data_IF_383795740677
#
_entry.id   IF_383795740677
#
_cell.length_a   1.000
_cell.length_b   1.000
_cell.length_c   1.000
_cell.angle_alpha   90.00
_cell.angle_beta   90.00
_cell.angle_gamma   90.00
#
_symmetry.space_group_name_H-M   'P 1'
#
loop_
_entity.id
_entity.type
_entity.pdbx_description
1 polymer ?
#
# COMPACT_ATOMS: atom_id res chain seq x y z
N UNK A 1 -15.71 -68.09 -13.89
CA UNK A 1 -14.39 -68.87 -13.68
C UNK A 1 -13.35 -67.18 -12.74
N UNK A 2 -12.84 -67.16 -12.12
CA UNK A 2 -12.01 -66.38 -11.92
C UNK A 2 -10.44 -66.56 -11.99
N UNK A 3 -10.19 -65.69 -12.78
CA UNK A 3 -8.39 -65.78 -13.50
C UNK A 3 -7.85 -65.11 -12.24
N UNK A 4 -7.06 -66.23 -11.21
CA UNK A 4 -6.20 -65.62 -10.32
C UNK A 4 -4.89 -65.56 -11.18
N UNK A 5 -4.68 -63.88 -11.15
CA UNK A 5 -3.48 -63.24 -12.57
C UNK A 5 -2.27 -63.92 -11.68
N UNK A 6 -1.49 -64.57 -11.51
CA UNK A 6 -0.09 -65.23 -11.23
C UNK A 6 1.09 -63.96 -10.55
N UNK A 7 1.44 -63.90 -9.35
CA UNK A 7 2.20 -63.09 -8.88
C UNK A 7 3.47 -64.29 -9.53
N UNK A 8 4.12 -63.26 -10.59
CA UNK A 8 5.73 -63.60 -10.67
C UNK A 8 6.46 -63.32 -9.15
N UNK A 9 6.68 -64.90 -9.49
CA UNK A 9 8.27 -65.61 -8.80
C UNK A 9 9.71 -65.11 -9.38
N UNK A 10 9.95 -64.45 -9.11
CA UNK A 10 11.36 -63.52 -9.33
C UNK A 10 12.68 -64.55 -9.04
N UNK A 11 13.00 -65.39 -9.71
CA UNK A 11 14.24 -66.42 -9.88
C UNK A 11 15.49 -65.34 -9.15
N UNK A 12 16.44 -65.73 -7.84
CA UNK A 12 17.12 -65.11 -7.19
C UNK A 12 18.62 -65.29 -7.90
N UNK A 13 18.94 -66.10 -9.15
CA UNK A 13 20.54 -66.88 -8.93
C UNK A 13 21.17 -66.11 -10.25
N UNK A 14 20.15 -65.27 -11.39
CA UNK A 14 21.33 -64.25 -12.37
C UNK A 14 20.71 -62.81 -12.69
N UNK A 15 20.66 -62.50 -11.17
CA UNK A 15 20.52 -60.87 -11.26
C UNK A 15 21.77 -60.70 -10.23
N UNK A 16 22.74 -59.83 -10.83
CA UNK A 16 23.76 -58.70 -10.22
C UNK A 16 23.23 -57.92 -8.78
N UNK A 17 23.78 -58.14 -7.97
CA UNK A 17 23.37 -57.83 -7.03
C UNK A 17 23.05 -55.84 -7.02
N UNK A 18 22.02 -55.37 -7.08
CA UNK A 18 21.29 -53.78 -6.97
C UNK A 18 22.61 -52.98 -5.70
N UNK A 19 23.13 -52.03 -6.45
CA UNK A 19 23.66 -51.30 -5.83
C UNK A 19 22.94 -50.68 -4.59
N UNK A 20 23.97 -49.77 -3.41
CA UNK A 20 23.05 -49.39 -2.67
C UNK A 20 21.48 -48.52 -2.98
N UNK A 21 22.57 -47.46 -4.26
CA UNK A 21 21.68 -46.17 -4.53
C UNK A 21 20.39 -47.00 -5.55
N UNK A 22 20.76 -47.85 -6.24
CA UNK A 22 19.71 -48.61 -7.40
C UNK A 22 18.49 -49.45 -6.43
N UNK A 23 19.15 -50.10 -4.98
CA UNK A 23 17.86 -50.31 -4.25
C UNK A 23 17.51 -49.05 -2.84
N UNK A 24 18.21 -47.92 -3.13
CA UNK A 24 17.40 -46.55 -2.83
C UNK A 24 16.12 -46.04 -3.51
N UNK A 25 17.10 -46.14 -5.10
CA UNK A 25 15.63 -45.83 -5.85
C UNK A 25 14.50 -46.79 -6.40
N UNK A 26 14.92 -47.59 -6.24
CA UNK A 26 13.71 -48.92 -6.15
C UNK A 26 12.56 -49.06 -4.63
N UNK A 27 13.72 -48.84 -3.47
CA UNK A 27 12.48 -48.48 -2.09
C UNK A 27 12.26 -47.50 -1.96
N UNK A 28 12.73 -46.42 -1.88
CA UNK A 28 12.22 -45.32 -1.51
C UNK A 28 11.76 -44.26 -2.80
N UNK A 29 12.46 -44.63 -3.62
CA UNK A 29 11.73 -43.75 -5.03
C UNK A 29 13.19 -42.74 -5.62
N UNK A 30 13.14 -42.16 -6.59
CA UNK A 30 14.39 -40.73 -6.75
C UNK A 30 14.27 -40.15 -5.85
N UNK A 31 15.46 -38.85 -5.60
CA UNK A 31 15.32 -38.08 -4.10
C UNK A 31 14.56 -36.83 -5.42
N UNK A 32 13.95 -35.74 -5.09
CA UNK A 32 13.93 -34.90 -5.56
C UNK A 32 14.04 -33.68 -4.73
N UNK A 33 14.47 -32.43 -5.73
CA UNK A 33 15.40 -31.11 -5.57
C UNK A 33 14.99 -30.18 -5.26
N UNK A 34 13.72 -29.75 -4.93
CA UNK A 34 12.72 -28.45 -4.45
C UNK A 34 11.93 -28.83 -2.56
N UNK A 35 12.08 -27.82 -1.65
CA UNK A 35 11.63 -28.73 -0.45
C UNK A 35 10.87 -27.10 -0.11
N UNK A 36 9.78 -26.98 0.47
CA UNK A 36 9.02 -25.84 1.08
C UNK A 36 10.03 -25.24 2.23
N UNK A 37 9.96 -23.90 1.93
CA UNK A 37 11.39 -23.21 3.16
C UNK A 37 12.76 -23.15 2.62
N UNK A 38 13.50 -24.49 2.63
CA UNK A 38 14.60 -24.47 2.15
C UNK A 38 14.97 -25.88 1.47
N UNK A 39 15.07 -26.16 0.04
CA UNK A 39 14.60 -26.58 -1.06
C UNK A 39 14.68 -28.60 -1.86
N UNK A 40 14.04 -29.92 -1.60
CA UNK A 40 14.14 -30.93 -2.26
C UNK A 40 12.39 -31.07 -2.52
N UNK A 41 12.02 -31.50 -3.84
CA UNK A 41 10.86 -31.49 -4.58
C UNK A 41 11.07 -30.63 -6.32
N UNK A 42 9.84 -30.12 -6.66
CA UNK A 42 9.65 -29.55 -8.33
C UNK A 42 9.69 -27.82 -7.97
N UNK A 43 10.49 -27.21 -8.63
CA UNK A 43 10.43 -25.86 -8.59
C UNK A 43 9.07 -24.76 -8.94
N UNK A 44 8.79 -24.40 -8.40
CA UNK A 44 7.06 -23.72 -8.43
C UNK A 44 7.60 -22.97 -9.61
N UNK A 45 7.02 -22.98 -10.66
CA UNK A 45 6.82 -22.23 -11.91
C UNK A 45 6.34 -20.87 -11.88
N UNK A 46 6.94 -19.74 -11.47
CA UNK A 46 6.64 -18.48 -11.09
C UNK A 46 5.80 -17.55 -12.18
N UNK A 47 4.70 -18.30 -11.64
CA UNK A 47 3.77 -17.28 -12.04
C UNK A 47 2.99 -16.47 -11.01
N UNK A 48 3.77 -15.92 -9.78
CA UNK A 48 3.18 -14.82 -9.19
C UNK A 48 4.18 -13.48 -9.88
N UNK A 49 3.81 -13.05 -10.66
CA UNK A 49 3.88 -11.65 -10.86
C UNK A 49 3.26 -11.16 -9.91
N UNK A 50 3.65 -10.57 -8.45
CA UNK A 50 3.27 -9.49 -7.90
C UNK A 50 1.80 -8.60 -8.77
N UNK A 51 1.12 -8.85 -8.57
CA UNK A 51 0.07 -7.86 -9.04
C UNK A 51 0.31 -6.60 -9.33
N UNK A 52 1.06 -5.96 -10.42
CA UNK A 52 1.42 -4.78 -10.56
C UNK A 52 0.59 -4.04 -10.92
N UNK A 53 -0.50 -4.46 -11.79
CA UNK A 53 -1.89 -3.68 -12.11
C UNK A 53 -2.65 -3.12 -10.89
N UNK A 54 -2.51 -4.08 -9.65
CA UNK A 54 -3.51 -3.25 -8.36
C UNK A 54 -2.23 -1.69 -7.65
N UNK A 55 -0.95 -2.51 -7.72
CA UNK A 55 0.09 -1.29 -7.15
C UNK A 55 -0.21 -0.17 -8.58
N UNK A 56 0.37 -0.18 -9.45
CA UNK A 56 -0.23 0.46 -10.11
C UNK A 56 -1.24 1.90 -10.57
N UNK A 57 -2.69 1.10 -9.94
CA UNK A 57 -4.13 1.37 -9.44
C UNK A 57 -3.62 2.28 -8.34
N UNK A 58 -3.49 1.91 -7.26
CA UNK A 58 -3.12 2.56 -5.92
C UNK A 58 -2.04 3.45 -6.18
N UNK A 59 -1.20 3.64 -6.93
CA UNK A 59 0.00 4.73 -7.12
C UNK A 59 -0.58 5.92 -8.25
N UNK A 60 -1.57 5.76 -9.43
CA UNK A 60 -2.49 6.28 -10.10
C UNK A 60 -3.50 7.33 -8.76
N UNK A 61 -3.63 6.46 -7.89
CA UNK A 61 -5.08 6.88 -7.03
C UNK A 61 -4.13 8.08 -5.97
N UNK A 62 -3.18 7.64 -5.05
CA UNK A 62 -2.44 8.44 -4.46
C UNK A 62 -1.60 10.26 -4.83
N UNK A 63 -1.08 9.58 -5.95
CA UNK A 63 -1.10 10.72 -7.23
C UNK A 63 -2.19 11.59 -7.54
N UNK A 64 -2.89 11.44 -8.13
CA UNK A 64 -4.15 11.90 -8.21
C UNK A 64 -4.35 12.67 -7.11
N UNK A 65 -4.38 12.19 -5.83
CA UNK A 65 -5.17 12.93 -4.14
C UNK A 65 -3.85 13.77 -4.13
N UNK A 66 -2.65 13.55 -4.13
CA UNK A 66 -1.78 14.50 -3.63
C UNK A 66 -1.43 15.84 -4.82
N UNK A 67 -1.95 15.71 -5.45
CA UNK A 67 -1.96 17.03 -6.45
C UNK A 67 -3.39 17.79 -6.29
N UNK A 68 -3.91 16.94 -6.16
CA UNK A 68 -5.20 17.93 -5.42
C UNK A 68 -5.18 18.29 -4.18
N UNK A 69 -4.54 17.71 -2.88
CA UNK A 69 -4.37 18.63 -1.35
C UNK A 69 -2.99 19.60 -2.14
N UNK A 70 -2.06 19.37 -2.94
CA UNK A 70 -0.95 20.69 -3.24
C UNK A 70 -2.04 21.59 -3.71
N UNK A 71 -3.10 21.76 -4.49
CA UNK A 71 -3.88 22.76 -5.12
C UNK A 71 -4.63 23.02 -3.89
N UNK A 72 -5.35 22.51 -3.08
CA UNK A 72 -6.03 22.95 -1.78
C UNK A 72 -5.23 23.86 -0.74
N UNK A 73 -3.86 23.49 -0.63
CA UNK A 73 -3.12 24.23 0.10
C UNK A 73 -2.67 25.43 -0.22
N UNK A 74 -2.48 25.68 -1.36
CA UNK A 74 -2.41 26.71 -2.33
C UNK A 74 -3.43 27.90 -2.31
N UNK A 75 -4.51 27.19 -2.65
CA UNK A 75 -5.99 28.00 -2.26
C UNK A 75 -5.83 28.27 -0.85
N UNK A 76 -6.01 27.57 0.14
CA UNK A 76 -5.93 28.03 1.24
C UNK A 76 -4.89 29.27 2.27
N UNK A 77 -3.87 29.06 1.42
CA UNK A 77 -2.77 29.96 1.40
C UNK A 77 -2.97 31.32 1.38
N UNK A 78 -3.53 31.57 0.21
CA UNK A 78 -4.27 33.01 -0.89
C UNK A 78 -5.04 33.11 0.31
N UNK A 79 -6.06 32.30 0.36
CA UNK A 79 -7.59 33.00 1.48
C UNK A 79 -6.84 33.73 2.92
N UNK A 80 -5.94 32.53 3.64
CA UNK A 80 -5.30 33.41 4.76
C UNK A 80 -4.81 34.84 4.59
N UNK A 81 -4.04 35.07 2.95
CA UNK A 81 -3.14 35.72 2.40
C UNK A 81 -4.49 37.23 2.52
N UNK A 82 -5.45 37.06 2.19
CA UNK A 82 -6.72 37.89 1.92
C UNK A 82 -7.36 38.24 3.00
N UNK A 83 -7.52 37.16 4.10
CA UNK A 83 -7.84 37.31 5.61
C UNK A 83 -6.99 38.07 6.28
N UNK A 84 -5.89 37.88 6.45
CA UNK A 84 -4.68 38.86 6.83
C UNK A 84 -4.76 40.33 6.28
N UNK A 85 -4.74 40.60 4.90
CA UNK A 85 -4.92 41.79 4.48
C UNK A 85 -6.26 42.70 4.98
N UNK A 86 -7.80 41.78 5.20
CA UNK A 86 -8.76 42.27 5.50
C UNK A 86 -8.71 42.60 7.08
N UNK A 87 -8.21 41.98 7.95
CA UNK A 87 -7.67 42.12 9.66
C UNK A 87 -6.87 43.33 9.87
N UNK A 88 -5.90 43.85 8.93
CA UNK A 88 -5.48 45.02 8.74
C UNK A 88 -5.62 45.97 8.09
N UNK A 89 -6.54 45.96 6.97
CA UNK A 89 -7.36 47.18 6.79
C UNK A 89 -8.55 47.65 7.50
N UNK A 90 -8.80 46.45 8.68
CA UNK A 90 -9.94 46.88 9.58
C UNK A 90 -9.46 47.89 10.86
N UNK A 91 -7.98 47.20 10.85
CA UNK A 91 -7.53 47.89 11.93
C UNK A 91 -7.17 49.19 11.73
N UNK A 92 -6.40 49.29 10.58
CA UNK A 92 -6.42 50.77 10.28
C UNK A 92 -7.74 51.76 10.30
N UNK A 93 -8.81 51.15 9.89
CA UNK A 93 -9.58 51.72 10.05
C UNK A 93 -10.48 52.10 11.55
N UNK A 94 -10.22 50.93 12.05
CA UNK A 94 -10.39 51.11 13.48
C UNK A 94 -9.65 52.66 14.34
N UNK A 95 -8.63 52.34 14.05
CA UNK A 95 -7.28 53.59 14.68
C UNK A 95 -7.92 54.83 13.70
N UNK A 96 -8.71 54.91 12.71
CA UNK A 96 -9.05 56.43 12.06
C UNK A 96 -10.44 56.99 12.70
N UNK A 97 -11.27 55.70 12.74
CA UNK A 97 -12.61 56.03 13.48
C UNK A 97 -11.89 56.77 15.12
N UNK A 98 -11.07 55.68 15.55
CA UNK A 98 -10.64 56.22 17.07
C UNK A 98 -10.69 57.55 17.22
N UNK A 99 -9.63 58.07 16.75
CA UNK A 99 -9.10 59.74 16.09
C UNK A 99 -10.29 60.69 15.76
N UNK A 100 -11.02 60.32 15.22
CA UNK A 100 -11.97 61.42 14.38
C UNK A 100 -12.77 61.63 15.86
N UNK A 101 -13.43 60.09 16.24
CA UNK A 101 -14.47 60.44 17.41
C UNK A 101 -13.30 61.39 18.41
N UNK A 102 -12.62 60.57 18.96
CA UNK A 102 -11.75 61.25 19.99
C UNK A 102 -12.10 62.80 19.81
N UNK A 103 -12.09 63.44 18.73
CA UNK A 103 -11.39 64.21 18.25
C UNK A 103 -12.88 65.03 18.26
N UNK A 104 -13.84 64.49 18.05
CA UNK A 104 -15.52 65.39 18.25
C UNK A 104 -16.47 65.31 19.75
N UNK A 105 -15.36 64.48 20.89
CA UNK A 105 -15.70 64.12 22.24
C UNK A 105 -16.62 63.17 22.28
N UNK A 106 -16.76 62.01 21.47
CA UNK A 106 -17.28 61.15 21.51
C UNK A 106 -16.95 59.57 21.50
N UNK A 107 -17.21 58.70 21.49
CA UNK A 107 -16.59 57.27 21.71
C UNK A 107 -16.48 56.52 20.44
N UNK A 108 -15.58 55.80 19.70
CA UNK A 108 -16.00 54.92 18.81
C UNK A 108 -15.95 53.43 19.49
N UNK A 109 -17.15 52.73 19.02
CA UNK A 109 -16.80 51.42 19.71
C UNK A 109 -18.23 50.12 18.43
N UNK A 110 -17.06 49.37 18.20
CA UNK A 110 -17.75 48.14 17.54
C UNK A 110 -19.14 47.51 17.98
N UNK A 111 -20.30 47.21 17.64
CA UNK A 111 -21.16 46.94 18.42
C UNK A 111 -20.77 45.50 17.50
N UNK A 112 -20.74 44.46 18.83
CA UNK A 112 -20.84 43.03 18.29
C UNK A 112 -21.91 42.40 18.11
N UNK A 113 -22.82 42.89 17.01
CA UNK A 113 -24.65 42.12 16.53
C UNK A 113 -24.01 40.83 16.20
N UNK A 114 -23.23 39.68 17.18
CA UNK A 114 -23.09 38.45 17.29
C UNK A 114 -24.28 38.00 16.72
N UNK A 115 -24.61 37.65 15.36
CA UNK A 115 -25.48 36.67 14.63
C UNK A 115 -25.93 35.59 15.45
N UNK A 116 -27.36 36.06 15.79
CA UNK A 116 -28.13 34.68 16.59
C UNK A 116 -28.65 33.37 15.82
#
# INVERSE_FOLDING_TARGET
MIEIQQQQQINPEEAEPLTQREICIKVLGKKSGYFRGLGNGPRPTSTHGVDTSEADRLHGIISSQQSRLDSQDVELQEQKKIIDQLESRLSEFEGMMQQFFSSQGTAFRFTNSAIQ
#
